data_IF_434950060537
#
_entry.id   IF_434950060537
#
_cell.length_a   1.000
_cell.length_b   1.000
_cell.length_c   1.000
_cell.angle_alpha   90.00
_cell.angle_beta   90.00
_cell.angle_gamma   90.00
#
_symmetry.space_group_name_H-M   'P 1'
#
loop_
_entity.id
_entity.type
_entity.pdbx_description
1 polymer ?
#
# COMPACT_ATOMS: atom_id res chain seq x y z
N UNK A 1 45.77 51.32 29.56
CA UNK A 1 45.72 51.89 28.43
C UNK A 1 45.46 50.48 27.79
N UNK A 2 44.43 50.62 26.67
CA UNK A 2 43.74 49.89 25.63
C UNK A 2 44.67 49.47 24.47
N UNK A 3 44.54 48.16 24.19
CA UNK A 3 44.31 47.97 22.83
C UNK A 3 43.84 46.57 22.70
N UNK A 4 42.68 46.13 22.24
CA UNK A 4 42.24 44.62 21.98
C UNK A 4 42.62 44.15 20.57
N UNK A 5 43.05 42.83 20.14
CA UNK A 5 43.82 42.36 18.96
C UNK A 5 42.43 41.39 18.62
N UNK A 6 41.53 41.65 18.52
CA UNK A 6 40.56 40.57 17.66
C UNK A 6 41.25 39.40 16.80
N UNK A 7 41.09 38.19 16.86
CA UNK A 7 41.03 37.55 16.26
C UNK A 7 40.58 36.13 16.29
N UNK A 8 39.43 35.68 16.83
CA UNK A 8 38.97 34.50 16.65
C UNK A 8 38.28 34.04 15.40
N UNK A 9 39.28 33.24 15.09
CA UNK A 9 39.62 32.53 14.17
C UNK A 9 38.54 31.05 13.57
N UNK A 10 37.62 30.91 12.75
CA UNK A 10 36.41 29.55 12.59
C UNK A 10 35.71 28.89 13.33
N UNK A 11 35.11 29.55 13.13
CA UNK A 11 33.75 29.09 13.86
C UNK A 11 33.11 28.18 12.42
N UNK A 12 32.88 26.68 12.37
CA UNK A 12 32.76 25.68 11.49
C UNK A 12 31.00 26.08 11.56
N UNK A 13 30.57 26.52 10.99
CA UNK A 13 29.34 26.60 10.32
C UNK A 13 28.58 26.12 9.66
N UNK A 14 28.59 24.80 9.82
CA UNK A 14 27.67 23.61 9.79
C UNK A 14 26.24 24.41 9.91
N UNK A 15 25.52 24.61 8.47
CA UNK A 15 24.02 25.13 8.19
C UNK A 15 24.08 23.37 8.00
N UNK A 16 22.38 22.84 8.92
CA UNK A 16 21.67 21.69 8.40
C UNK A 16 21.16 22.23 7.58
N UNK A 17 21.60 21.48 5.94
CA UNK A 17 20.22 21.03 4.58
C UNK A 17 19.36 20.71 4.97
N UNK A 18 18.06 21.26 4.93
CA UNK A 18 17.36 20.97 5.12
C UNK A 18 17.12 19.13 4.53
N UNK A 19 16.82 18.75 5.20
CA UNK A 19 16.97 16.91 4.43
C UNK A 19 15.36 17.07 4.46
N UNK A 20 15.32 16.78 2.77
CA UNK A 20 13.95 16.93 2.35
C UNK A 20 14.03 15.28 2.90
N UNK A 21 13.42 15.01 3.95
CA UNK A 21 12.80 14.02 4.73
C UNK A 21 11.12 13.72 4.08
N UNK A 22 11.37 12.76 3.13
CA UNK A 22 9.88 12.79 2.67
C UNK A 22 9.72 11.71 4.43
N UNK A 23 8.54 12.48 5.28
CA UNK A 23 7.63 11.42 5.87
C UNK A 23 6.65 10.85 4.93
N UNK A 24 6.38 9.42 5.27
CA UNK A 24 5.99 8.62 4.91
C UNK A 24 4.29 9.26 4.70
N UNK A 25 3.84 9.95 3.74
CA UNK A 25 2.39 10.53 4.21
C UNK A 25 1.84 9.24 4.59
N UNK A 26 1.04 9.50 5.54
CA UNK A 26 -0.04 8.97 6.72
C UNK A 26 -1.36 8.68 5.70
N UNK A 27 -1.96 7.23 5.64
CA UNK A 27 -2.93 7.46 4.74
C UNK A 27 -3.75 7.85 6.14
N UNK A 28 -5.15 8.75 5.01
CA UNK A 28 -5.78 9.26 5.90
C UNK A 28 -7.23 8.59 6.23
N UNK A 29 -7.67 8.35 7.16
CA UNK A 29 -8.66 7.89 7.89
C UNK A 29 -9.58 7.37 6.30
N UNK A 30 -10.32 7.61 5.97
CA UNK A 30 -11.12 7.93 4.82
C UNK A 30 -10.49 6.80 4.31
N UNK A 31 -9.18 6.85 3.99
CA UNK A 31 -8.43 5.68 2.95
C UNK A 31 -8.36 4.64 3.42
N UNK A 32 -8.24 4.64 4.56
CA UNK A 32 -8.12 3.13 5.56
C UNK A 32 -9.46 2.60 5.58
N UNK A 33 -10.45 3.16 5.59
CA UNK A 33 -11.99 2.75 5.74
C UNK A 33 -12.14 2.21 4.32
N UNK A 34 -11.68 2.97 2.94
CA UNK A 34 -12.18 2.40 2.09
C UNK A 34 -11.49 1.21 1.61
N UNK A 35 -9.83 0.88 1.99
CA UNK A 35 -9.84 -0.22 1.89
C UNK A 35 -10.41 -1.36 2.80
N UNK A 36 -10.52 -1.12 3.62
CA UNK A 36 -11.14 -1.90 4.98
C UNK A 36 -12.73 -2.35 4.08
N UNK A 37 -13.12 -2.00 3.57
CA UNK A 37 -14.64 -2.62 3.01
C UNK A 37 -14.23 -3.06 1.54
N UNK A 38 -13.28 -2.60 1.05
CA UNK A 38 -12.69 -3.20 -0.53
C UNK A 38 -12.30 -4.85 -0.11
N UNK A 39 -11.84 -4.68 1.01
CA UNK A 39 -11.13 -6.13 1.22
C UNK A 39 -11.91 -7.33 1.97
N UNK A 40 -13.14 -6.25 2.74
CA UNK A 40 -14.60 -6.95 3.40
C UNK A 40 -15.57 -7.41 2.12
N UNK A 41 -15.19 -7.07 1.11
CA UNK A 41 -16.17 -7.45 -0.30
C UNK A 41 -15.42 -8.43 -0.87
N UNK A 42 -14.12 -8.15 -0.87
CA UNK A 42 -13.47 -9.56 -1.48
C UNK A 42 -13.35 -11.02 -0.58
N UNK A 43 -13.32 -10.48 0.60
CA UNK A 43 -13.75 -11.62 1.19
C UNK A 43 -15.10 -12.69 1.80
N UNK A 44 -16.19 -11.61 1.33
CA UNK A 44 -17.07 -12.08 1.15
C UNK A 44 -17.52 -12.64 -0.36
N UNK A 45 -17.15 -12.02 -1.37
CA UNK A 45 -17.09 -12.68 -2.77
C UNK A 45 -16.08 -14.24 -2.87
N UNK A 46 -15.17 -13.92 -2.07
CA UNK A 46 -14.07 -15.19 -2.01
C UNK A 46 -14.85 -16.64 -1.53
N UNK A 47 -15.67 -16.18 -0.04
CA UNK A 47 -16.62 -17.39 0.08
C UNK A 47 -17.69 -17.67 -0.60
N UNK A 48 -18.09 -16.99 -1.37
CA UNK A 48 -19.10 -17.68 -2.26
C UNK A 48 -18.78 -18.61 -3.33
N UNK A 49 -17.28 -18.71 -3.66
CA UNK A 49 -16.83 -19.39 -4.46
C UNK A 49 -16.26 -21.15 -3.65
N UNK A 50 -16.93 -21.17 -2.54
CA UNK A 50 -16.59 -22.80 -1.62
C UNK A 50 -17.70 -23.75 -1.95
N UNK A 51 -16.93 -24.82 -2.34
CA UNK A 51 -17.68 -26.00 -2.94
C UNK A 51 -17.50 -26.30 -4.22
N UNK A 52 -17.06 -25.16 -4.86
CA UNK A 52 -16.14 -24.93 -6.26
C UNK A 52 -14.99 -26.32 -6.19
N UNK A 53 -14.85 -27.12 -7.51
CA UNK A 53 -13.56 -28.00 -7.04
C UNK A 53 -12.80 -27.07 -7.95
N UNK A 54 -11.36 -28.00 -7.24
CA UNK A 54 -10.31 -27.70 -7.85
C UNK A 54 -9.85 -27.94 -9.01
N UNK A 55 -9.31 -27.04 -10.23
CA UNK A 55 -9.42 -27.20 -11.82
C UNK A 55 -7.74 -26.38 -11.82
N UNK A 56 -6.86 -27.17 -12.48
CA UNK A 56 -5.55 -26.81 -13.06
C UNK A 56 -5.90 -25.81 -14.04
N UNK A 57 -5.42 -24.71 -14.03
CA UNK A 57 -6.21 -23.82 -15.78
C UNK A 57 -8.12 -23.49 -15.48
N UNK A 58 -8.52 -23.61 -14.61
CA UNK A 58 -9.82 -23.49 -13.80
C UNK A 58 -9.97 -22.09 -14.07
N UNK A 59 -10.93 -21.91 -14.67
CA UNK A 59 -11.45 -20.03 -15.01
C UNK A 59 -12.98 -19.75 -14.60
N UNK A 60 -13.59 -20.97 -14.61
CA UNK A 60 -15.27 -20.84 -13.99
C UNK A 60 -16.11 -21.49 -13.00
N UNK A 61 -16.96 -21.25 -12.54
CA UNK A 61 -17.59 -22.20 -11.46
C UNK A 61 -17.84 -23.15 -11.64
N UNK A 62 -18.63 -23.46 -13.34
CA UNK A 62 -18.86 -24.64 -13.45
C UNK A 62 -17.60 -25.39 -14.27
N UNK A 63 -17.00 -25.14 -14.46
CA UNK A 63 -15.93 -26.13 -14.90
C UNK A 63 -14.71 -26.47 -13.68
N UNK A 64 -14.79 -25.71 -12.67
CA UNK A 64 -13.45 -25.50 -11.81
C UNK A 64 -13.04 -24.44 -11.67
N UNK A 65 -12.13 -24.08 -10.64
CA UNK A 65 -11.18 -22.67 -10.21
C UNK A 65 -9.57 -23.59 -10.14
N UNK A 66 -8.64 -22.75 -10.83
CA UNK A 66 -7.62 -22.63 -10.11
C UNK A 66 -6.98 -21.55 -9.41
N UNK A 67 -6.16 -21.44 -8.53
CA UNK A 67 -5.73 -20.02 -7.72
C UNK A 67 -5.40 -18.80 -8.13
N UNK A 68 -5.10 -18.96 -9.29
CA UNK A 68 -5.30 -17.21 -10.61
C UNK A 68 -6.94 -17.21 -11.12
N UNK A 69 -7.45 -18.28 -11.06
CA UNK A 69 -9.11 -18.08 -11.41
C UNK A 69 -9.41 -17.58 -10.71
N UNK A 70 -9.46 -18.05 -9.24
CA UNK A 70 -10.56 -17.93 -8.31
C UNK A 70 -10.17 -16.09 -7.61
N UNK A 71 -8.53 -15.51 -7.56
CA UNK A 71 -8.07 -14.45 -7.33
C UNK A 71 -8.99 -13.39 -8.53
N UNK A 72 -8.64 -13.75 -9.86
CA UNK A 72 -9.26 -12.95 -11.11
C UNK A 72 -10.72 -12.94 -10.91
N UNK A 73 -11.49 -13.83 -10.53
CA UNK A 73 -12.97 -13.89 -9.99
C UNK A 73 -13.41 -12.89 -9.35
N UNK A 74 -12.66 -13.24 -8.19
CA UNK A 74 -13.00 -12.45 -6.66
C UNK A 74 -12.66 -11.21 -7.00
N UNK A 75 -11.96 -10.55 -7.63
CA UNK A 75 -11.64 -8.73 -7.69
C UNK A 75 -12.51 -8.45 -8.50
N UNK A 76 -12.58 -9.07 -9.61
CA UNK A 76 -13.57 -8.77 -10.71
C UNK A 76 -15.35 -8.25 -10.59
N UNK A 77 -15.82 -9.80 -9.85
CA UNK A 77 -17.04 -9.30 -8.79
C UNK A 77 -17.06 -8.36 -7.85
N UNK A 78 -16.08 -8.53 -6.71
CA UNK A 78 -16.43 -7.39 -5.93
C UNK A 78 -16.16 -6.16 -6.01
N UNK A 79 -14.97 -5.90 -6.51
CA UNK A 79 -14.95 -4.37 -6.77
C UNK A 79 -14.62 -3.78 -8.15
N UNK A 80 -14.78 -4.75 -9.27
CA UNK A 80 -14.92 -4.45 -10.84
C UNK A 80 -13.18 -4.55 -11.42
N UNK A 81 -12.45 -4.82 -10.52
CA UNK A 81 -10.97 -4.83 -10.80
C UNK A 81 -10.54 -6.33 -12.07
N UNK A 82 -10.26 -6.18 -13.13
CA UNK A 82 -9.88 -7.13 -14.24
C UNK A 82 -8.62 -7.46 -13.94
N UNK A 83 -7.89 -8.97 -13.91
CA UNK A 83 -6.65 -8.90 -13.56
C UNK A 83 -5.84 -10.03 -14.52
#
# INVERSE_FOLDING_TARGET
MHFRATLFALLFAAAPLPAIAETPAQPSATAVAGYTHAVQELAIEALSHLGISYRWGGESRETGLDCSGLVRNVFRNAIGLDL
#
